data_IF_906486858167
#
_entry.id   IF_906486858167
#
_cell.length_a   1.000
_cell.length_b   1.000
_cell.length_c   1.000
_cell.angle_alpha   90.00
_cell.angle_beta   90.00
_cell.angle_gamma   90.00
#
_symmetry.space_group_name_H-M   'P 1'
#
loop_
_entity.id
_entity.type
_entity.pdbx_description
1 polymer ?
#
# COMPACT_ATOMS: atom_id res chain seq x y z
N UNK A 1 12.23 -21.70 17.65
CA UNK A 1 11.04 -21.96 16.97
C UNK A 1 12.02 -22.98 15.92
N UNK A 2 11.35 -23.73 15.34
CA UNK A 2 11.77 -24.42 14.03
C UNK A 2 11.85 -23.54 12.80
N UNK A 3 12.69 -23.31 11.72
CA UNK A 3 12.49 -22.10 10.87
C UNK A 3 11.53 -22.62 9.89
N UNK A 4 10.70 -21.96 9.19
CA UNK A 4 9.72 -22.43 8.15
C UNK A 4 10.30 -22.41 7.01
N UNK A 5 11.76 -21.94 6.36
CA UNK A 5 12.31 -21.27 5.06
C UNK A 5 12.58 -22.52 4.47
N UNK A 6 12.29 -22.51 3.25
CA UNK A 6 12.45 -23.63 2.74
C UNK A 6 11.26 -24.54 2.65
N UNK A 7 10.29 -25.05 3.23
CA UNK A 7 9.53 -25.82 3.70
C UNK A 7 8.49 -25.86 3.12
N UNK A 8 7.71 -27.12 3.34
CA UNK A 8 6.33 -27.02 2.38
C UNK A 8 4.87 -26.35 3.14
N UNK A 9 5.49 -25.93 4.29
CA UNK A 9 4.56 -25.21 5.26
C UNK A 9 4.97 -23.91 4.55
N UNK A 10 5.83 -23.57 4.56
CA UNK A 10 6.23 -21.69 3.96
C UNK A 10 5.50 -21.47 2.71
N UNK A 11 5.57 -22.49 1.99
CA UNK A 11 4.84 -22.39 0.99
C UNK A 11 3.40 -22.87 0.68
N UNK A 12 2.91 -23.27 1.67
CA UNK A 12 1.70 -23.26 1.74
C UNK A 12 0.86 -21.94 2.61
N UNK A 13 1.95 -21.31 3.12
CA UNK A 13 1.77 -20.23 3.96
C UNK A 13 1.45 -18.91 2.99
N UNK A 14 2.14 -18.94 1.86
CA UNK A 14 2.35 -18.38 0.88
C UNK A 14 1.54 -18.68 -0.33
N UNK A 15 0.83 -19.64 -0.43
CA UNK A 15 -0.72 -20.09 -1.13
C UNK A 15 -1.74 -19.64 -0.47
N UNK A 16 -1.85 -19.47 0.73
CA UNK A 16 -2.89 -19.37 1.27
C UNK A 16 -3.63 -17.60 1.52
N UNK A 17 -2.10 -17.11 2.08
CA UNK A 17 -2.23 -15.48 1.76
C UNK A 17 -2.35 -15.18 0.01
N UNK A 18 -1.63 -15.74 -0.81
CA UNK A 18 -2.44 -14.91 -1.89
C UNK A 18 -3.63 -15.49 -2.74
N UNK A 19 -4.20 -16.56 -1.84
CA UNK A 19 -5.61 -17.33 -1.92
C UNK A 19 -6.46 -16.19 -1.15
N UNK A 20 -6.41 -15.79 -0.08
CA UNK A 20 -7.06 -15.27 0.42
C UNK A 20 -7.38 -13.44 0.05
N UNK A 21 -6.08 -12.78 -0.47
CA UNK A 21 -6.01 -11.85 -0.90
C UNK A 21 -6.63 -11.39 -1.83
N UNK A 22 -6.86 -12.24 -2.79
CA UNK A 22 -7.49 -12.69 -4.25
C UNK A 22 -9.06 -12.62 -3.67
N UNK A 23 -9.34 -13.02 -2.97
CA UNK A 23 -10.85 -13.45 -2.62
C UNK A 23 -11.01 -12.13 -2.01
N UNK A 24 -10.34 -11.83 -1.02
CA UNK A 24 -10.97 -10.44 -0.36
C UNK A 24 -10.87 -9.39 -1.76
N UNK A 25 -10.16 -9.17 -2.16
CA UNK A 25 -10.47 -8.23 -3.81
C UNK A 25 -11.85 -8.45 -4.67
N UNK A 26 -11.95 -9.99 -5.25
CA UNK A 26 -13.10 -10.27 -5.65
C UNK A 26 -14.20 -10.23 -5.29
N UNK A 27 -14.84 -10.61 -3.64
CA UNK A 27 -16.01 -10.18 -2.80
C UNK A 27 -16.25 -8.96 -2.73
N UNK A 28 -15.22 -7.81 -2.70
CA UNK A 28 -15.13 -6.03 -2.76
C UNK A 28 -15.90 -5.91 -3.63
N UNK A 29 -15.62 -6.32 -5.15
CA UNK A 29 -16.31 -6.23 -6.67
C UNK A 29 -17.04 -6.78 -6.78
N UNK A 30 -17.45 -8.26 -6.63
CA UNK A 30 -19.00 -9.05 -6.24
C UNK A 30 -19.55 -7.77 -5.42
N UNK A 31 -19.54 -7.72 -4.19
CA UNK A 31 -20.55 -6.35 -3.43
C UNK A 31 -20.53 -5.52 -4.48
N UNK A 32 -19.61 -4.66 -4.86
CA UNK A 32 -20.62 -3.55 -6.07
C UNK A 32 -21.06 -4.19 -6.76
N UNK A 33 -21.36 -4.98 -7.46
CA UNK A 33 -21.77 -5.58 -8.61
C UNK A 33 -23.24 -5.95 -7.97
N UNK A 34 -23.31 -6.83 -6.91
CA UNK A 34 -24.61 -6.85 -6.30
C UNK A 34 -25.44 -5.42 -6.15
N UNK A 35 -24.78 -4.71 -4.97
CA UNK A 35 -25.48 -3.16 -4.62
C UNK A 35 -25.63 -2.27 -5.94
N UNK A 36 -25.08 -2.39 -7.24
CA UNK A 36 -26.11 -2.35 -8.18
C UNK A 36 -26.67 -2.65 -8.80
N UNK A 37 -27.15 -4.13 -8.41
CA UNK A 37 -28.54 -4.56 -8.86
C UNK A 37 -29.19 -4.57 -7.96
N UNK A 38 -28.98 -3.60 -7.03
CA UNK A 38 -30.59 -3.34 -5.90
C UNK A 38 -30.46 -4.69 -4.90
N UNK A 39 -29.65 -5.63 -4.69
CA UNK A 39 -29.26 -6.66 -3.76
C UNK A 39 -28.50 -6.49 -2.70
N UNK A 40 -28.47 -5.58 -1.63
CA UNK A 40 -28.32 -4.57 -0.72
C UNK A 40 -27.89 -5.76 0.11
N UNK A 41 -28.30 -6.85 0.81
CA UNK A 41 -28.27 -8.05 1.57
C UNK A 41 -26.66 -8.61 1.31
N UNK A 42 -26.89 -8.82 -0.04
CA UNK A 42 -25.86 -9.55 -1.11
C UNK A 42 -24.67 -8.96 -0.52
N UNK A 43 -25.00 -7.62 -1.22
CA UNK A 43 -23.61 -6.95 -1.13
C UNK A 43 -22.94 -6.65 0.24
N UNK A 44 -24.05 -6.25 1.45
CA UNK A 44 -23.12 -6.45 2.86
C UNK A 44 -22.75 -7.92 2.96
N UNK A 45 -22.98 -8.89 2.76
CA UNK A 45 -22.08 -10.37 2.77
C UNK A 45 -21.00 -10.49 2.22
N UNK A 46 -21.31 -10.15 1.22
CA UNK A 46 -19.97 -9.96 0.44
C UNK A 46 -18.87 -9.11 0.95
N UNK A 47 -19.34 -7.45 1.58
CA UNK A 47 -18.29 -7.25 1.86
C UNK A 47 -17.85 -7.58 3.32
N UNK A 48 -18.51 -8.26 4.21
CA UNK A 48 -18.30 -8.98 5.46
C UNK A 48 -17.40 -9.54 5.07
N UNK A 49 -17.84 -10.75 4.46
CA UNK A 49 -16.77 -12.21 3.72
C UNK A 49 -15.21 -11.33 3.15
N UNK A 50 -14.98 -10.28 2.68
CA UNK A 50 -13.92 -9.66 2.04
C UNK A 50 -13.49 -9.24 3.40
N UNK A 51 -14.33 -8.25 4.12
CA UNK A 51 -12.84 -8.11 5.64
C UNK A 51 -12.65 -9.36 5.95
N UNK A 52 -13.24 -11.12 6.21
CA UNK A 52 -12.75 -11.79 6.95
C UNK A 52 -11.66 -12.52 6.07
N UNK A 53 -11.50 -12.22 5.01
CA UNK A 53 -10.65 -12.87 4.25
C UNK A 53 -8.99 -11.41 4.31
N UNK A 54 -9.27 -10.72 4.48
CA UNK A 54 -8.45 -9.77 4.77
C UNK A 54 -8.13 -9.89 6.29
N UNK A 55 -8.70 -10.19 7.31
CA UNK A 55 -7.95 -11.06 8.59
C UNK A 55 -7.32 -12.24 8.45
N UNK A 56 -7.87 -13.16 8.04
CA UNK A 56 -7.07 -14.21 7.59
C UNK A 56 -5.71 -14.12 6.45
N UNK A 57 -5.73 -13.54 5.59
CA UNK A 57 -4.57 -12.75 4.44
C UNK A 57 -3.42 -12.60 5.68
N UNK A 58 -3.93 -11.41 6.64
CA UNK A 58 -2.82 -11.00 7.94
C UNK A 58 -2.63 -12.00 8.38
N UNK A 59 -3.30 -12.94 8.86
CA UNK A 59 -3.11 -13.72 10.13
C UNK A 59 -1.59 -15.13 8.85
N UNK A 60 -1.91 -15.32 8.28
CA UNK A 60 -0.37 -16.13 7.12
C UNK A 60 0.82 -15.10 6.84
N UNK A 61 0.08 -14.00 6.39
CA UNK A 61 1.31 -12.56 6.74
C UNK A 61 2.22 -12.73 7.77
N UNK A 62 1.48 -12.73 8.51
CA UNK A 62 2.26 -12.42 10.38
C UNK A 62 3.25 -13.91 10.58
N UNK A 63 2.62 -15.17 10.30
CA UNK A 63 3.35 -16.24 10.15
C UNK A 63 4.40 -16.76 9.13
N UNK A 64 4.71 -16.11 8.39
CA UNK A 64 5.82 -15.72 7.30
C UNK A 64 7.03 -14.77 7.61
N UNK A 65 6.44 -14.14 8.84
CA UNK A 65 7.38 -13.40 9.41
C UNK A 65 8.28 -11.89 8.37
N UNK A 66 6.76 -11.21 7.97
CA UNK A 66 6.90 -10.67 6.35
C UNK A 66 6.56 -9.28 7.08
N UNK A 67 5.63 -8.99 8.58
CA UNK A 67 5.60 -7.89 8.89
C UNK A 67 6.67 -7.21 9.74
N UNK A 68 7.38 -6.30 8.93
CA UNK A 68 8.58 -5.72 10.09
C UNK A 68 8.16 -4.11 10.29
N UNK A 69 8.89 -3.38 10.94
CA UNK A 69 8.74 -2.11 11.14
C UNK A 69 8.30 -1.14 9.90
N UNK A 70 8.11 -0.02 10.57
CA UNK A 70 7.64 1.51 9.24
C UNK A 70 9.09 1.21 8.10
N UNK A 71 9.67 1.29 8.39
CA UNK A 71 11.01 1.13 7.72
C UNK A 71 11.39 0.17 6.84
N UNK A 72 11.39 -1.06 7.46
CA UNK A 72 11.38 -2.63 6.81
C UNK A 72 10.40 -2.66 5.95
N UNK A 73 8.90 -2.09 6.29
CA UNK A 73 7.80 -2.37 5.40
C UNK A 73 8.16 -1.10 4.09
N UNK A 74 8.64 -0.26 4.41
CA UNK A 74 8.76 0.75 3.17
C UNK A 74 9.74 0.31 2.11
N UNK A 75 11.11 -0.82 2.97
CA UNK A 75 11.73 -0.94 1.66
C UNK A 75 11.74 -2.15 1.04
N UNK A 76 10.79 -3.29 2.24
CA UNK A 76 10.01 -4.73 1.26
C UNK A 76 9.01 -3.88 0.05
N UNK A 77 8.08 -2.68 0.20
CA UNK A 77 7.37 -2.50 -0.31
C UNK A 77 7.67 -2.03 -1.86
N UNK A 78 9.22 -0.70 -1.30
CA UNK A 78 9.91 -0.51 -2.41
C UNK A 78 10.36 -1.67 -3.69
N UNK A 79 11.17 -2.65 -2.97
CA UNK A 79 11.61 -3.64 -4.00
C UNK A 79 10.40 -4.63 -4.41
N UNK A 80 9.30 -4.95 -3.81
CA UNK A 80 8.35 -5.07 -4.84
C UNK A 80 8.00 -4.42 -5.83
N UNK A 81 8.13 -3.49 -5.39
CA UNK A 81 7.42 -2.18 -6.91
C UNK A 81 8.57 -2.22 -7.76
N UNK A 82 9.92 -2.26 -7.12
CA UNK A 82 10.77 -2.17 -8.36
C UNK A 82 11.14 -3.60 -9.04
N UNK A 83 10.57 -5.15 -8.80
CA UNK A 83 10.38 -5.91 -9.03
C UNK A 83 9.75 -6.14 -9.96
N UNK A 84 8.15 -4.86 -10.14
CA UNK A 84 7.38 -5.46 -10.64
C UNK A 84 7.38 -4.38 -11.98
N UNK A 85 8.07 -3.10 -12.02
CA UNK A 85 8.37 -2.22 -13.41
C UNK A 85 9.19 -2.64 -14.37
N UNK A 86 10.85 -3.14 -13.34
CA UNK A 86 12.00 -3.54 -13.87
C UNK A 86 11.71 -5.16 -14.65
N UNK A 87 11.28 -5.88 -14.14
CA UNK A 87 10.94 -7.18 -14.78
C UNK A 87 9.13 -8.73 -15.22
N UNK A 88 8.87 -8.01 -13.79
CA UNK A 88 7.19 -8.48 -13.87
C UNK A 88 6.46 -7.90 -15.17
N UNK A 89 6.00 -6.76 -15.39
CA UNK A 89 5.24 -6.25 -15.68
C UNK A 89 6.12 -5.91 -17.31
N UNK A 90 7.66 -6.13 -17.46
CA UNK A 90 8.36 -6.07 -18.57
C UNK A 90 7.97 -7.22 -19.71
N UNK A 91 8.33 -8.46 -19.07
CA UNK A 91 7.89 -9.91 -19.50
C UNK A 91 6.40 -10.01 -19.96
N UNK A 92 5.35 -9.70 -18.82
CA UNK A 92 4.23 -9.92 -19.23
C UNK A 92 3.53 -9.47 -20.01
N UNK A 93 3.99 -8.07 -20.50
CA UNK A 93 3.91 -7.21 -21.63
C UNK A 93 4.36 -7.77 -22.82
N UNK A 94 5.18 -8.23 -22.92
CA UNK A 94 6.23 -8.78 -23.97
C UNK A 94 5.52 -10.04 -24.42
N UNK A 95 5.39 -10.97 -23.76
CA UNK A 95 4.37 -12.33 -23.85
C UNK A 95 2.84 -11.78 -24.60
N UNK A 96 2.15 -10.85 -23.67
CA UNK A 96 1.13 -10.49 -24.23
C UNK A 96 1.09 -9.90 -25.70
N UNK A 97 1.99 -9.43 -25.94
CA UNK A 97 2.31 -8.76 -27.06
C UNK A 97 2.65 -9.84 -28.19
N UNK A 98 3.46 -10.61 -27.96
CA UNK A 98 3.61 -11.98 -28.72
C UNK A 98 2.33 -13.00 -28.90
N UNK A 99 1.86 -12.87 -27.94
CA UNK A 99 0.36 -13.65 -28.10
C UNK A 99 -1.03 -13.07 -28.91
N UNK A 100 -0.44 -11.37 -29.12
CA UNK A 100 -1.56 -11.12 -30.28
C UNK A 100 -2.69 -10.04 -29.11
N UNK A 101 -2.35 -9.62 -27.88
CA UNK A 101 -3.02 -8.77 -26.79
C UNK A 101 -2.40 -7.67 -26.42
N UNK A 102 -2.18 -6.74 -27.91
CA UNK A 102 -1.73 -5.80 -28.03
C UNK A 102 -2.28 -4.68 -26.66
N UNK A 103 -3.67 -4.50 -26.69
CA UNK A 103 -3.94 -3.91 -25.96
C UNK A 103 -3.86 -3.70 -23.97
N UNK A 104 -3.80 -5.53 -24.01
CA UNK A 104 -3.27 -5.75 -22.62
C UNK A 104 -1.77 -5.77 -22.08
N UNK A 105 -1.10 -5.61 -23.41
CA UNK A 105 0.47 -4.88 -22.95
C UNK A 105 0.87 -4.01 -22.99
N UNK A 106 -0.15 -3.14 -23.54
CA UNK A 106 -0.08 -1.58 -23.24
C UNK A 106 -1.02 -1.17 -22.05
N UNK A 107 -1.80 -1.79 -21.41
CA UNK A 107 -2.28 -1.60 -20.05
C UNK A 107 -1.07 -2.34 -19.47
N UNK A 108 -0.31 -3.31 -19.10
CA UNK A 108 0.62 -3.79 -18.34
C UNK A 108 1.90 -2.74 -18.36
N UNK A 109 2.63 -1.97 -19.39
CA UNK A 109 3.88 -1.31 -19.32
C UNK A 109 2.98 0.07 -18.71
N UNK A 110 1.52 0.43 -18.98
CA UNK A 110 0.95 1.47 -18.46
C UNK A 110 1.14 1.70 -17.07
N UNK A 111 1.09 0.58 -15.92
CA UNK A 111 0.67 0.04 -14.83
C UNK A 111 2.12 0.35 -14.44
N UNK A 112 3.19 -0.63 -15.49
CA UNK A 112 4.48 -0.47 -14.76
C UNK A 112 5.52 0.94 -14.80
N UNK A 113 4.65 1.94 -15.83
CA UNK A 113 4.88 3.13 -15.14
C UNK A 113 4.52 4.17 -14.17
N UNK A 114 3.45 2.89 -13.51
CA UNK A 114 2.90 3.49 -11.93
C UNK A 114 3.62 3.17 -10.90
N UNK A 115 4.32 1.80 -11.13
CA UNK A 115 5.06 1.06 -10.15
C UNK A 115 6.08 1.80 -9.81
N UNK A 116 6.64 2.12 -11.14
CA UNK A 116 7.97 2.82 -10.69
C UNK A 116 7.86 4.81 -9.89
N UNK A 117 7.00 4.92 -9.84
CA UNK A 117 6.09 5.68 -8.89
C UNK A 117 6.01 5.10 -7.47
N UNK A 118 5.58 4.45 -7.91
CA UNK A 118 5.36 4.17 -6.26
C UNK A 118 6.63 3.51 -5.63
N UNK A 119 7.35 2.98 -6.21
CA UNK A 119 9.01 2.87 -5.54
C UNK A 119 9.75 3.81 -4.95
N UNK A 120 9.57 5.17 -6.12
CA UNK A 120 10.13 6.40 -6.02
C UNK A 120 9.77 7.07 -4.82
N UNK A 121 8.23 7.01 -4.51
CA UNK A 121 7.63 6.93 -3.23
C UNK A 121 8.04 6.71 -2.06
N UNK A 122 7.91 4.70 -1.72
CA UNK A 122 8.38 4.50 -1.17
C UNK A 122 9.84 4.29 -0.66
N UNK A 123 10.71 4.54 -1.44
CA UNK A 123 12.42 5.06 -1.12
C UNK A 123 12.26 7.03 -0.65
N UNK A 124 11.56 7.72 -1.40
CA UNK A 124 11.06 8.48 0.00
C UNK A 124 11.10 9.06 0.96
N UNK A 125 9.79 8.05 1.05
CA UNK A 125 9.37 8.17 2.39
C UNK A 125 10.67 7.47 3.46
N UNK A 126 11.20 6.14 3.14
CA UNK A 126 12.23 5.57 3.95
C UNK A 126 13.18 6.51 3.82
N UNK A 127 13.47 7.22 3.08
CA UNK A 127 14.73 7.85 3.57
C UNK A 127 14.18 9.26 4.10
N UNK A 128 13.23 9.89 4.43
CA UNK A 128 12.44 10.59 5.34
C UNK A 128 12.94 10.45 6.74
N UNK A 129 12.44 9.06 7.03
CA UNK A 129 12.41 8.18 8.41
C UNK A 129 13.97 8.21 8.63
N UNK A 130 14.57 7.84 8.06
CA UNK A 130 16.14 7.58 8.02
C UNK A 130 17.09 8.74 8.36
N UNK A 131 16.67 9.92 7.47
CA UNK A 131 17.45 11.07 8.12
C UNK A 131 16.19 12.24 9.14
N UNK A 132 15.60 11.56 9.91
CA UNK A 132 14.56 12.20 11.01
C UNK A 132 13.67 13.51 10.20
N UNK A 133 13.40 13.53 8.59
CA UNK A 133 12.95 14.60 8.06
C UNK A 133 11.23 14.26 7.94
N UNK A 134 10.67 13.20 8.55
CA UNK A 134 9.32 13.06 8.33
C UNK A 134 8.66 14.42 8.78
N UNK A 135 9.15 15.17 10.16
CA UNK A 135 8.34 16.26 11.18
C UNK A 135 9.10 17.36 10.58
N UNK A 136 10.21 17.54 9.71
CA UNK A 136 10.86 18.48 10.17
C UNK A 136 11.79 18.60 8.64
N UNK A 137 11.84 19.52 7.66
CA UNK A 137 12.50 20.04 6.15
C UNK A 137 13.49 20.53 6.01
N UNK A 138 14.41 20.38 5.27
CA UNK A 138 15.51 20.82 5.24
C UNK A 138 15.45 22.22 4.70
N UNK A 139 14.25 22.59 3.72
CA UNK A 139 13.68 24.07 3.33
C UNK A 139 13.44 24.98 4.05
N UNK A 140 13.93 24.98 5.62
CA UNK A 140 13.60 25.46 6.40
C UNK A 140 12.19 25.60 7.10
N UNK A 141 11.55 27.11 7.08
CA UNK A 141 10.25 27.63 7.40
C UNK A 141 9.41 26.73 6.39
N UNK A 142 8.73 25.53 6.65
CA UNK A 142 7.77 24.41 6.09
C UNK A 142 5.94 24.85 6.97
N UNK A 143 5.25 25.10 5.57
CA UNK A 143 3.37 24.84 5.91
C UNK A 143 3.29 23.54 6.42
N UNK A 144 2.80 23.41 7.82
CA UNK A 144 2.34 22.45 8.25
C UNK A 144 0.69 21.94 8.21
N UNK A 145 0.01 20.91 8.35
CA UNK A 145 -1.35 20.92 8.69
C UNK A 145 -1.54 19.67 9.25
N UNK A 146 -2.54 20.03 10.44
CA UNK A 146 -2.67 18.68 11.17
C UNK A 146 -4.08 18.04 10.15
N UNK A 147 -3.90 16.77 10.23
CA UNK A 147 -5.23 16.29 9.09
C UNK A 147 -6.12 15.44 9.89
N UNK A 148 -6.24 15.92 11.12
CA UNK A 148 -7.19 15.61 12.10
C UNK A 148 -8.18 16.97 12.10
N UNK A 149 -7.58 18.30 11.77
CA UNK A 149 -8.86 19.41 12.29
C UNK A 149 -8.37 20.32 11.23
N UNK A 150 -7.19 20.32 10.25
CA UNK A 150 -6.90 21.41 9.15
C UNK A 150 -6.02 22.86 9.94
N UNK A 151 -5.54 22.64 11.44
CA UNK A 151 -5.20 23.74 12.15
C UNK A 151 -3.33 23.94 10.95
N UNK A 152 -2.89 24.75 10.68
CA UNK A 152 -1.89 25.39 9.83
C UNK A 152 -1.07 26.21 10.75
N UNK A 153 0.07 25.49 10.16
CA UNK A 153 1.04 26.07 11.19
C UNK A 153 2.41 26.13 10.23
N UNK A 154 3.02 27.46 10.64
CA UNK A 154 4.43 27.77 9.74
C UNK A 154 5.38 27.61 10.81
N UNK A 155 6.65 26.63 10.62
CA UNK A 155 8.29 26.45 11.63
C UNK A 155 8.78 25.42 10.54
N UNK A 156 10.15 25.33 11.57
CA UNK A 156 10.93 24.19 10.94
C UNK A 156 11.02 22.96 11.37
N UNK A 157 9.47 22.56 12.22
CA UNK A 157 9.23 21.17 12.37
C UNK A 157 8.04 20.90 12.90
N UNK A 158 6.56 20.03 12.13
CA UNK A 158 5.52 19.97 12.79
C UNK A 158 5.35 20.08 14.45
N UNK A 159 4.50 20.72 15.17
CA UNK A 159 4.31 20.62 16.98
C UNK A 159 4.63 19.27 16.84
N UNK A 160 4.86 18.62 18.15
CA UNK A 160 4.81 17.48 18.72
C UNK A 160 3.05 17.49 19.32
N UNK A 161 2.44 18.25 19.54
CA UNK A 161 0.80 17.71 20.18
C UNK A 161 0.21 19.39 18.90
N UNK A 162 -0.81 19.17 18.11
CA UNK A 162 -1.74 20.11 17.84
C UNK A 162 -1.96 21.50 18.79
N UNK A 163 -1.98 22.85 18.70
CA UNK A 163 -2.34 23.31 19.63
C UNK A 163 -4.41 23.27 19.58
N UNK A 164 -4.84 22.77 18.35
CA UNK A 164 -5.62 23.28 18.53
C UNK A 164 -6.73 21.97 19.05
N UNK A 165 -6.51 20.54 18.19
CA UNK A 165 -7.25 19.30 18.95
C UNK A 165 -6.41 18.35 19.65
N UNK A 166 -5.46 18.68 20.00
CA UNK A 166 -4.61 17.83 20.82
C UNK A 166 -3.93 16.13 19.88
N UNK A 167 -3.95 16.30 18.96
CA UNK A 167 -3.49 15.15 18.29
C UNK A 167 -1.88 15.25 18.24
N UNK A 168 -1.35 14.52 18.40
CA UNK A 168 0.21 14.05 18.63
C UNK A 168 0.31 14.53 17.07
N UNK A 169 1.95 14.79 17.02
CA UNK A 169 2.66 15.16 15.75
C UNK A 169 2.50 14.19 14.49
N UNK A 170 2.43 12.86 14.80
CA UNK A 170 2.32 12.01 13.80
C UNK A 170 0.64 12.62 12.84
N UNK A 171 -0.08 13.45 13.50
CA UNK A 171 -1.07 14.11 12.38
C UNK A 171 -1.26 15.07 11.87
N UNK A 172 0.56 15.58 11.93
CA UNK A 172 0.62 16.75 10.82
C UNK A 172 1.66 15.96 9.69
N UNK A 173 0.90 16.91 8.25
CA UNK A 173 1.72 16.68 7.20
C UNK A 173 2.10 17.99 6.66
N UNK A 174 3.16 18.20 5.97
CA UNK A 174 3.05 19.15 4.62
C UNK A 174 2.02 19.58 3.78
N UNK A 175 1.08 21.13 4.53
CA UNK A 175 0.37 21.79 3.68
C UNK A 175 0.48 21.73 2.32
N UNK A 176 -0.40 21.18 1.59
CA UNK A 176 -0.23 21.80 -0.31
C UNK A 176 -1.42 21.56 -0.63
N UNK A 177 -1.28 23.32 -1.66
CA UNK A 177 -2.73 23.62 -1.99
C UNK A 177 -2.55 22.89 -3.43
N UNK A 178 -3.76 21.88 -3.83
CA UNK A 178 -3.89 21.51 -5.32
C UNK A 178 -5.03 21.64 -5.73
N UNK A 179 -5.70 22.65 -5.81
CA UNK A 179 -6.65 23.40 -6.08
C UNK A 179 -6.37 25.15 -6.69
#
# INVERSE_FOLDING_TARGET
MKSLKGTKTEKNLLEAFAGESMARNKYTWFGIVARKAGYDQIAELFEKTANNEKAHAYMWFKELDQLGDTAANLLAAAEGENHEWTDMYVKMAQEAEEEGFPEIAAKMRGVAAIEKRHEERYRKLLQNIEEMKVFSKDSGLTIWECRNCGHIVVGLSAPEVCPVCAHPQGFFEVHMDNF
#
